data_IF_145652640010
#
_entry.id   IF_145652640010
#
_cell.length_a   1.000
_cell.length_b   1.000
_cell.length_c   1.000
_cell.angle_alpha   90.00
_cell.angle_beta   90.00
_cell.angle_gamma   90.00
#
_symmetry.space_group_name_H-M   'P 1'
#
loop_
_entity.id
_entity.type
_entity.pdbx_description
1 polymer ?
#
# COMPACT_ATOMS: atom_id res chain seq x y z
N UNK A 1 22.41 -0.56 46.16
CA UNK A 1 21.98 -1.86 46.24
C UNK A 1 21.54 -2.21 44.84
N UNK A 2 20.64 -1.13 44.35
CA UNK A 2 20.38 -1.20 42.48
C UNK A 2 21.24 -1.84 41.51
N UNK A 3 22.13 -1.05 42.07
CA UNK A 3 23.31 -1.14 40.66
C UNK A 3 24.09 -2.80 40.81
N UNK A 4 24.03 -3.47 41.75
CA UNK A 4 25.21 -4.43 42.46
C UNK A 4 23.83 -6.08 41.39
N UNK A 5 22.65 -5.46 41.95
CA UNK A 5 21.65 -6.78 40.71
C UNK A 5 21.44 -6.85 39.31
N UNK A 6 21.42 -5.25 38.78
CA UNK A 6 21.31 -5.39 37.57
C UNK A 6 22.58 -6.02 36.82
N UNK A 7 23.84 -5.76 37.57
CA UNK A 7 25.01 -6.64 36.26
C UNK A 7 25.14 -7.99 36.77
N UNK A 8 24.49 -8.58 38.15
CA UNK A 8 25.41 -10.01 38.24
C UNK A 8 24.34 -10.67 37.59
N UNK A 9 22.19 -10.75 37.79
CA UNK A 9 21.49 -11.31 36.91
C UNK A 9 21.58 -11.31 35.58
N UNK A 10 22.11 -10.08 34.77
CA UNK A 10 22.43 -10.06 33.43
C UNK A 10 23.40 -11.52 32.98
N UNK A 11 24.54 -11.31 34.10
CA UNK A 11 25.22 -12.19 33.83
C UNK A 11 24.96 -13.59 33.77
N UNK A 12 24.23 -14.00 34.72
CA UNK A 12 23.60 -14.89 35.27
C UNK A 12 22.66 -15.48 34.51
N UNK A 13 21.87 -14.74 33.61
CA UNK A 13 20.74 -15.39 32.66
C UNK A 13 21.85 -15.74 31.53
N UNK A 14 22.90 -14.71 31.28
CA UNK A 14 23.50 -15.23 29.99
C UNK A 14 24.53 -16.64 30.05
N UNK A 15 24.47 -16.85 31.39
CA UNK A 15 25.38 -17.90 32.07
C UNK A 15 24.18 -19.53 32.07
N UNK A 16 23.09 -19.05 32.38
CA UNK A 16 22.06 -20.01 31.95
C UNK A 16 22.06 -20.17 30.90
N UNK A 17 21.52 -19.62 29.92
CA UNK A 17 21.41 -19.72 28.39
C UNK A 17 22.11 -20.40 28.00
N UNK A 18 23.47 -20.00 28.42
CA UNK A 18 24.53 -21.08 28.20
C UNK A 18 24.69 -22.27 28.32
N UNK A 19 24.59 -23.06 28.97
CA UNK A 19 24.36 -23.87 30.12
C UNK A 19 22.69 -24.64 29.13
N UNK A 20 21.69 -24.27 29.27
CA UNK A 20 20.35 -24.78 29.09
C UNK A 20 20.11 -24.19 27.71
N UNK A 21 20.15 -25.48 26.82
CA UNK A 21 19.78 -25.19 25.48
C UNK A 21 18.08 -25.33 25.28
N UNK A 22 17.33 -25.36 26.17
CA UNK A 22 16.13 -25.54 26.34
C UNK A 22 15.18 -24.61 25.81
N UNK A 23 14.67 -24.69 24.73
CA UNK A 23 13.28 -23.41 24.26
C UNK A 23 12.57 -23.03 25.57
N UNK A 24 11.98 -23.55 26.55
CA UNK A 24 11.29 -23.11 27.96
C UNK A 24 12.07 -22.13 28.57
N UNK A 25 13.29 -22.30 28.28
CA UNK A 25 14.53 -21.43 29.39
C UNK A 25 14.70 -20.07 28.47
N UNK A 26 15.07 -20.62 27.67
CA UNK A 26 15.17 -19.04 26.38
C UNK A 26 14.13 -18.46 26.50
N UNK A 27 12.64 -19.04 26.68
CA UNK A 27 11.35 -18.28 26.45
C UNK A 27 11.29 -17.12 27.92
N UNK A 28 11.34 -17.97 28.79
CA UNK A 28 10.93 -17.26 30.28
C UNK A 28 12.33 -15.73 30.51
N UNK A 29 13.25 -16.62 29.93
CA UNK A 29 14.65 -15.55 30.17
C UNK A 29 14.65 -14.53 28.69
N UNK A 30 13.99 -14.66 27.62
CA UNK A 30 13.57 -13.45 26.91
C UNK A 30 12.37 -12.73 27.80
N UNK A 31 11.15 -13.44 28.00
CA UNK A 31 9.61 -12.79 28.54
C UNK A 31 10.24 -11.85 29.88
N UNK A 32 10.84 -12.48 30.82
CA UNK A 32 11.58 -11.83 31.95
C UNK A 32 12.45 -10.56 31.57
N UNK A 33 13.48 -10.62 30.90
CA UNK A 33 13.99 -9.47 30.30
C UNK A 33 13.59 -8.23 29.44
N UNK A 34 12.24 -8.74 28.76
CA UNK A 34 11.97 -7.60 27.90
C UNK A 34 10.98 -6.99 29.42
N UNK A 35 10.39 -7.74 30.40
CA UNK A 35 9.50 -7.03 31.35
C UNK A 35 10.81 -6.30 32.37
N UNK A 36 11.59 -6.35 32.51
CA UNK A 36 12.70 -6.02 33.04
C UNK A 36 12.97 -4.43 32.39
N UNK A 37 13.12 -4.94 31.48
CA UNK A 37 13.72 -3.54 30.29
C UNK A 37 12.62 -2.36 29.99
N UNK A 38 11.58 -2.89 30.11
CA UNK A 38 10.18 -2.16 29.62
C UNK A 38 9.93 -1.49 31.11
N UNK A 39 10.09 -1.86 32.51
CA UNK A 39 9.85 -0.98 33.83
C UNK A 39 10.93 -0.47 34.36
N UNK A 40 12.54 -0.62 33.30
CA UNK A 40 13.78 0.65 33.59
C UNK A 40 13.03 2.05 33.15
N UNK A 41 12.95 2.86 34.00
CA UNK A 41 12.55 4.35 34.20
C UNK A 41 13.87 5.39 34.09
N UNK A 42 14.50 4.56 35.01
CA UNK A 42 15.98 5.20 35.18
C UNK A 42 17.27 5.62 34.60
N UNK A 43 17.61 6.72 33.88
CA UNK A 43 18.60 6.74 32.84
C UNK A 43 20.10 6.34 33.18
N UNK A 44 20.08 5.89 34.41
CA UNK A 44 21.36 5.99 34.57
C UNK A 44 21.32 3.66 35.02
N UNK A 45 20.12 3.60 34.89
CA UNK A 45 19.85 1.98 35.28
C UNK A 45 20.00 1.32 33.84
N UNK A 46 19.71 2.14 32.64
CA UNK A 46 19.21 1.81 31.29
C UNK A 46 20.75 2.63 30.58
N UNK A 47 21.47 2.60 31.12
CA UNK A 47 22.55 3.09 30.19
C UNK A 47 23.87 2.01 30.95
N UNK A 48 23.67 1.79 32.70
CA UNK A 48 24.40 0.77 33.25
C UNK A 48 23.80 -1.08 32.47
N UNK A 49 23.30 -1.15 31.96
CA UNK A 49 22.79 -2.10 31.69
C UNK A 49 22.89 -2.35 29.73
N UNK A 50 22.92 -1.21 29.22
CA UNK A 50 23.33 -1.47 27.78
C UNK A 50 24.55 -1.32 27.60
N UNK A 51 25.62 -0.33 28.74
CA UNK A 51 26.84 -0.39 28.50
C UNK A 51 27.31 -2.11 28.67
N UNK A 52 26.64 -2.86 29.07
CA UNK A 52 27.05 -4.55 29.78
C UNK A 52 26.82 -5.09 28.08
N UNK A 53 28.00 -5.54 27.54
CA UNK A 53 28.51 -6.61 26.57
C UNK A 53 27.35 -7.96 26.67
N UNK A 54 26.53 -8.20 28.11
CA UNK A 54 25.50 -9.30 28.32
C UNK A 54 24.57 -9.19 27.46
N UNK A 55 24.32 -7.63 27.23
CA UNK A 55 22.89 -7.30 26.46
C UNK A 55 23.42 -8.04 25.10
N UNK A 56 24.34 -6.97 24.17
CA UNK A 56 25.01 -7.52 23.08
C UNK A 56 25.23 -9.32 22.62
N UNK A 57 25.54 -9.50 23.74
CA UNK A 57 25.52 -10.93 23.94
C UNK A 57 23.87 -11.91 23.20
N UNK A 58 22.56 -10.97 24.69
CA UNK A 58 21.66 -11.68 23.90
C UNK A 58 21.07 -11.42 22.88
N UNK A 59 21.11 -10.67 22.11
CA UNK A 59 20.74 -9.60 21.35
C UNK A 59 21.50 -10.85 20.24
N UNK A 60 22.89 -11.35 20.14
CA UNK A 60 23.52 -12.00 18.78
C UNK A 60 23.28 -13.08 19.10
N UNK A 61 22.39 -14.03 20.24
CA UNK A 61 22.43 -15.39 20.90
C UNK A 61 21.64 -15.73 19.50
N UNK A 62 22.09 -16.68 19.09
CA UNK A 62 21.48 -17.74 18.07
C UNK A 62 20.44 -18.57 18.43
N UNK A 63 19.08 -18.38 18.52
CA UNK A 63 18.01 -18.49 19.16
C UNK A 63 17.61 -19.61 18.34
N UNK A 64 16.82 -20.41 18.51
CA UNK A 64 16.10 -21.42 17.65
C UNK A 64 14.53 -21.00 17.38
N UNK A 65 14.71 -20.00 16.08
CA UNK A 65 13.48 -19.81 16.02
C UNK A 65 12.02 -20.67 14.96
N UNK A 66 12.53 -21.73 14.86
CA UNK A 66 11.67 -22.90 14.20
C UNK A 66 10.43 -22.86 15.50
N UNK A 67 10.33 -22.24 16.73
CA UNK A 67 9.43 -22.18 17.56
C UNK A 67 8.88 -20.62 17.37
N UNK A 68 7.88 -20.47 17.00
CA UNK A 68 7.36 -19.09 16.38
C UNK A 68 7.03 -18.63 18.14
N UNK A 69 6.46 -18.90 18.89
CA UNK A 69 6.69 -18.89 20.33
C UNK A 69 7.76 -17.75 20.68
N UNK A 70 8.60 -18.76 20.70
CA UNK A 70 9.95 -17.61 20.89
C UNK A 70 10.36 -17.10 20.82
N UNK A 71 10.02 -16.83 19.07
CA UNK A 71 10.27 -15.80 17.84
C UNK A 71 9.90 -14.41 18.22
N UNK A 72 8.22 -14.58 19.09
CA UNK A 72 7.28 -13.39 19.31
C UNK A 72 7.74 -13.07 20.53
N UNK A 73 8.78 -14.01 21.28
CA UNK A 73 9.70 -12.92 22.73
C UNK A 73 10.36 -12.44 22.25
N UNK A 74 11.47 -12.64 21.32
CA UNK A 74 12.57 -12.42 21.17
C UNK A 74 12.16 -10.94 20.74
N UNK A 75 11.17 -10.50 19.47
CA UNK A 75 10.95 -9.38 18.87
C UNK A 75 10.43 -8.47 19.68
N UNK A 76 9.95 -9.37 21.24
CA UNK A 76 9.38 -7.92 22.15
C UNK A 76 10.28 -7.33 22.72
N UNK A 77 11.23 -8.52 23.16
CA UNK A 77 12.64 -8.01 23.53
C UNK A 77 13.44 -7.04 22.87
N UNK A 78 13.70 -7.47 21.66
CA UNK A 78 14.39 -6.57 20.36
C UNK A 78 13.49 -4.86 20.72
N UNK A 79 12.17 -5.04 20.44
CA UNK A 79 11.40 -3.60 20.63
C UNK A 79 11.43 -3.30 22.15
N UNK A 80 11.54 -3.67 23.33
CA UNK A 80 11.62 -3.65 24.46
C UNK A 80 13.00 -2.68 24.38
N UNK A 81 14.22 -3.22 23.88
CA UNK A 81 15.63 -2.74 23.70
C UNK A 81 15.44 -1.41 23.40
N UNK A 82 14.88 -0.99 22.17
CA UNK A 82 14.99 -0.30 21.32
C UNK A 82 13.96 0.85 21.85
N UNK A 83 12.75 0.79 22.88
CA UNK A 83 12.16 2.05 22.96
C UNK A 83 12.75 2.47 24.23
N UNK A 84 14.28 1.73 24.93
CA UNK A 84 14.71 2.40 25.56
C UNK A 84 15.98 3.62 24.97
N UNK A 85 16.07 3.81 23.74
CA UNK A 85 17.23 4.30 23.06
C UNK A 85 16.90 5.82 23.02
N UNK A 86 18.00 6.04 23.50
CA UNK A 86 18.18 7.65 23.25
C UNK A 86 19.31 7.67 22.51
N UNK A 87 19.93 9.79 22.04
CA UNK A 87 21.06 9.99 21.65
C UNK A 87 22.26 9.81 22.62
N UNK A 88 22.40 9.14 23.76
CA UNK A 88 23.21 8.80 24.11
C UNK A 88 23.29 7.25 24.62
N UNK A 89 22.44 6.75 24.71
CA UNK A 89 22.31 4.99 24.69
C UNK A 89 22.72 4.40 23.89
N UNK A 90 22.54 4.53 22.38
CA UNK A 90 22.66 4.16 21.10
C UNK A 90 24.15 4.11 21.11
N UNK A 91 24.99 5.08 21.65
CA UNK A 91 26.55 4.90 21.36
C UNK A 91 26.89 3.38 22.09
N UNK A 92 26.45 2.87 23.12
CA UNK A 92 26.38 2.00 24.17
C UNK A 92 26.35 0.68 23.49
N UNK A 93 25.32 0.13 22.42
CA UNK A 93 24.83 -0.68 21.84
C UNK A 93 26.03 -0.83 20.88
N UNK A 94 26.50 -0.02 20.18
CA UNK A 94 27.16 0.27 19.29
C UNK A 94 28.86 -0.51 19.76
N UNK A 95 29.33 -1.31 18.85
CA UNK A 95 30.97 -1.60 19.01
C UNK A 95 31.53 -0.47 18.03
N UNK A 96 33.00 0.25 18.30
CA UNK A 96 33.20 1.18 17.45
C UNK A 96 34.60 1.10 17.88
N UNK A 97 35.37 0.73 16.47
CA UNK A 97 37.07 0.89 16.59
C UNK A 97 37.39 2.13 15.60
N UNK A 98 38.43 2.95 16.26
CA UNK A 98 38.86 3.65 15.40
C UNK A 98 38.22 4.96 15.31
N UNK A 99 36.49 5.07 15.67
CA UNK A 99 35.62 5.93 15.28
C UNK A 99 34.78 5.34 14.33
N UNK A 100 35.20 4.55 13.70
CA UNK A 100 34.16 4.03 12.72
C UNK A 100 33.21 2.65 13.81
N UNK A 101 31.91 2.62 13.33
CA UNK A 101 30.89 1.33 13.84
C UNK A 101 31.53 -0.18 13.10
N UNK A 102 31.91 -0.76 13.98
CA UNK A 102 32.40 -1.97 13.53
C UNK A 102 31.32 -3.03 14.08
N UNK A 103 30.29 -2.83 14.75
CA UNK A 103 28.94 -3.60 14.93
C UNK A 103 28.51 -3.11 15.58
N UNK A 104 26.59 -3.38 15.21
CA UNK A 104 25.47 -2.57 15.47
C UNK A 104 24.77 -3.94 16.11
N UNK A 105 24.47 -4.88 16.68
CA UNK A 105 23.45 -6.11 16.68
C UNK A 105 22.39 -5.97 16.54
N UNK A 106 21.91 -5.06 17.27
CA UNK A 106 20.29 -4.55 17.58
C UNK A 106 19.83 -4.08 16.03
N UNK A 107 20.35 -3.15 15.10
CA UNK A 107 20.33 -2.82 13.99
C UNK A 107 19.92 -3.91 13.06
N UNK A 108 21.09 -4.90 12.89
CA UNK A 108 21.23 -6.10 12.62
C UNK A 108 19.98 -7.09 12.52
N UNK A 109 20.19 -7.48 13.72
CA UNK A 109 19.02 -8.13 14.53
C UNK A 109 17.11 -7.37 13.90
N UNK A 110 17.24 -6.18 13.88
CA UNK A 110 15.64 -5.01 14.19
C UNK A 110 15.94 -5.45 12.46
N UNK A 111 16.88 -4.88 11.42
CA UNK A 111 16.35 -5.51 10.14
C UNK A 111 15.79 -6.86 9.81
N UNK A 112 16.59 -7.83 10.68
CA UNK A 112 16.52 -9.34 10.02
C UNK A 112 14.89 -9.88 10.26
N UNK A 113 14.50 -9.08 11.20
CA UNK A 113 12.92 -9.48 11.51
C UNK A 113 12.26 -8.16 11.60
N UNK A 114 12.29 -7.11 10.47
CA UNK A 114 11.62 -5.97 10.22
C UNK A 114 10.08 -6.15 9.72
N UNK A 115 10.19 -7.14 8.83
CA UNK A 115 9.15 -8.12 8.15
C UNK A 115 8.33 -9.21 8.63
N UNK A 116 8.32 -9.30 10.36
CA UNK A 116 7.12 -10.36 11.11
C UNK A 116 6.74 -9.25 11.15
N UNK A 117 5.28 -10.59 10.90
CA UNK A 117 4.16 -9.55 11.43
C UNK A 117 3.71 -8.60 12.94
N UNK A 118 5.25 -9.10 13.86
CA UNK A 118 4.88 -8.30 15.40
C UNK A 118 5.83 -7.32 15.55
N UNK A 119 6.31 -6.79 14.66
CA UNK A 119 7.27 -5.87 14.62
C UNK A 119 6.79 -4.41 13.71
N UNK A 120 5.98 -4.66 13.12
CA UNK A 120 5.35 -3.24 12.15
C UNK A 120 4.29 -2.24 13.36
N UNK A 121 4.82 -1.57 13.86
CA UNK A 121 5.17 -0.78 14.82
C UNK A 121 4.70 0.43 13.95
N UNK A 122 3.61 1.89 14.18
CA UNK A 122 3.42 2.73 13.64
C UNK A 122 4.52 3.52 13.03
N UNK A 123 5.50 3.69 13.83
CA UNK A 123 7.32 4.42 13.79
C UNK A 123 8.03 3.37 12.52
N UNK A 124 7.68 2.54 12.47
CA UNK A 124 8.61 1.88 11.34
C UNK A 124 7.58 1.92 10.46
N UNK A 125 6.66 2.06 10.05
CA UNK A 125 5.49 2.28 8.76
C UNK A 125 5.53 3.56 8.71
N UNK A 126 5.73 4.08 9.45
CA UNK A 126 5.71 5.92 9.43
C UNK A 126 6.92 6.40 8.34
N UNK A 127 8.43 5.29 9.05
CA UNK A 127 9.47 5.86 8.59
C UNK A 127 9.57 5.06 7.23
N UNK A 128 9.06 4.34 6.92
CA UNK A 128 9.28 3.61 5.69
C UNK A 128 8.17 4.65 4.24
N UNK A 129 7.05 5.39 5.19
CA UNK A 129 6.70 6.01 4.59
C UNK A 129 6.86 7.83 4.33
N UNK A 130 7.98 7.84 5.46
CA UNK A 130 8.22 9.15 5.73
C UNK A 130 9.65 9.79 5.04
N UNK A 131 10.09 10.69 4.00
CA UNK A 131 11.06 10.93 3.66
C UNK A 131 11.66 10.40 2.52
N UNK A 132 12.85 10.01 2.50
CA UNK A 132 13.63 9.80 0.72
C UNK A 132 12.79 8.21 0.37
N UNK A 133 12.37 7.58 1.31
CA UNK A 133 12.23 5.98 1.35
C UNK A 133 10.75 5.78 0.94
N UNK A 134 9.79 7.14 0.74
CA UNK A 134 8.59 7.29 -0.14
C UNK A 134 9.01 7.23 -1.62
N UNK A 135 10.55 8.37 -1.85
CA UNK A 135 10.42 8.22 -3.05
C UNK A 135 11.12 7.31 -3.70
N UNK A 136 11.51 5.96 -2.91
CA UNK A 136 11.49 4.72 -3.71
C UNK A 136 10.62 4.76 -4.32
N UNK A 137 9.62 4.45 -3.46
CA UNK A 137 8.34 3.55 -4.26
C UNK A 137 7.89 4.26 -5.87
N UNK A 138 8.09 5.74 -5.60
CA UNK A 138 7.56 6.95 -6.50
C UNK A 138 8.71 6.58 -7.60
N UNK A 139 10.39 6.27 -7.65
CA UNK A 139 10.96 5.65 -8.78
C UNK A 139 10.70 5.05 -9.51
N UNK A 140 10.26 3.74 -8.31
CA UNK A 140 10.03 2.37 -9.04
C UNK A 140 8.68 2.38 -9.90
N UNK A 141 8.06 3.22 -9.78
CA UNK A 141 6.45 3.23 -10.82
C UNK A 141 7.18 4.16 -11.72
N UNK A 142 8.11 5.33 -11.43
CA UNK A 142 8.78 6.11 -12.44
C UNK A 142 9.50 5.61 -13.23
N UNK A 143 10.00 4.65 -13.11
CA UNK A 143 10.88 3.60 -13.86
C UNK A 143 10.00 2.30 -14.33
N UNK A 144 9.12 1.81 -13.87
CA UNK A 144 8.37 1.04 -14.63
C UNK A 144 7.42 1.60 -15.42
N UNK A 145 7.36 3.07 -15.70
CA UNK A 145 6.40 3.77 -16.70
C UNK A 145 7.63 3.94 -17.30
N UNK A 146 8.77 4.14 -17.48
CA UNK A 146 10.01 3.95 -18.70
C UNK A 146 9.83 2.73 -19.30
N UNK A 147 9.24 1.49 -18.69
CA UNK A 147 9.74 -0.12 -19.27
C UNK A 147 8.27 0.21 -20.11
N UNK A 148 6.84 1.03 -19.76
CA UNK A 148 5.68 0.90 -20.45
C UNK A 148 5.69 1.56 -21.57
N UNK A 149 6.24 2.85 -21.62
CA UNK A 149 6.87 3.61 -22.93
C UNK A 149 7.97 2.49 -23.86
N UNK A 150 9.10 2.16 -23.55
CA UNK A 150 9.98 1.17 -23.99
C UNK A 150 9.26 0.00 -24.94
N UNK A 151 8.08 -0.33 -23.96
CA UNK A 151 7.21 -1.88 -25.14
C UNK A 151 6.56 -1.18 -25.95
N UNK A 152 5.64 0.13 -25.81
CA UNK A 152 5.33 0.73 -26.56
C UNK A 152 5.81 1.30 -27.93
N UNK A 153 7.45 1.64 -27.70
CA UNK A 153 7.93 2.00 -29.03
C UNK A 153 8.24 0.71 -29.80
N UNK A 154 8.80 -0.90 -28.84
CA UNK A 154 8.86 -2.15 -29.75
C UNK A 154 7.27 -2.16 -30.42
N UNK A 155 6.58 -2.34 -29.83
CA UNK A 155 4.73 -2.54 -30.01
C UNK A 155 4.64 -1.65 -31.68
N UNK A 156 5.33 -0.31 -31.68
CA UNK A 156 4.99 0.14 -32.69
C UNK A 156 5.74 0.24 -33.85
N UNK A 157 7.17 -0.31 -33.74
CA UNK A 157 8.15 -0.97 -34.64
C UNK A 157 8.21 -2.08 -34.97
N UNK A 158 7.38 -3.08 -34.31
CA UNK A 158 6.97 -4.11 -34.67
C UNK A 158 5.56 -4.67 -36.07
N UNK A 159 5.14 -3.18 -35.28
CA UNK A 159 3.62 -3.13 -36.54
C UNK A 159 3.96 -2.60 -37.91
N UNK A 160 5.27 -1.92 -38.15
CA UNK A 160 5.72 -1.30 -39.23
C UNK A 160 6.74 -2.46 -39.76
N UNK A 161 7.49 -3.18 -39.27
CA UNK A 161 8.43 -4.06 -39.66
C UNK A 161 8.58 -5.25 -38.89
N UNK A 162 8.19 -6.25 -39.03
CA UNK A 162 7.91 -7.44 -38.28
C UNK A 162 9.03 -7.83 -38.15
N UNK A 163 9.67 -8.75 -37.52
CA UNK A 163 11.03 -9.26 -37.38
C UNK A 163 10.85 -10.06 -36.12
N UNK A 164 11.68 -11.39 -36.72
CA UNK A 164 11.77 -12.65 -35.36
C UNK A 164 12.15 -11.94 -34.04
N UNK A 165 13.45 -11.43 -34.32
CA UNK A 165 14.25 -10.42 -33.36
C UNK A 165 13.54 -9.39 -32.69
N UNK A 166 12.80 -8.51 -32.74
CA UNK A 166 11.91 -7.56 -32.47
C UNK A 166 10.65 -8.18 -31.85
N UNK A 167 9.72 -9.35 -32.49
CA UNK A 167 9.27 -10.26 -31.87
C UNK A 167 9.41 -10.89 -30.00
N UNK A 168 10.86 -11.25 -30.64
CA UNK A 168 11.45 -11.94 -29.05
C UNK A 168 11.60 -10.66 -27.84
N UNK A 169 12.41 -9.27 -28.84
CA UNK A 169 12.21 -8.45 -27.95
C UNK A 169 10.94 -7.67 -27.00
N UNK A 170 9.76 -7.66 -27.89
CA UNK A 170 9.02 -7.69 -26.96
C UNK A 170 8.40 -8.30 -26.30
N UNK A 171 8.38 -9.70 -26.20
CA UNK A 171 7.74 -10.55 -25.47
C UNK A 171 8.87 -11.35 -24.07
N UNK A 172 10.25 -10.16 -24.23
CA UNK A 172 11.10 -10.25 -23.58
C UNK A 172 10.76 -9.17 -22.17
N UNK A 173 10.06 -8.17 -22.44
CA UNK A 173 10.40 -6.96 -22.13
C UNK A 173 8.54 -7.01 -21.37
N UNK A 174 7.70 -7.76 -22.12
CA UNK A 174 6.48 -8.28 -21.77
C UNK A 174 6.65 -9.40 -20.20
N UNK A 175 7.76 -9.93 -20.35
CA UNK A 175 7.57 -10.93 -18.87
C UNK A 175 8.37 -9.97 -17.97
N UNK A 176 9.09 -9.12 -18.25
CA UNK A 176 9.68 -8.35 -17.12
C UNK A 176 8.90 -7.44 -16.92
N UNK A 177 8.27 -6.72 -17.49
CA UNK A 177 6.46 -6.19 -17.11
C UNK A 177 6.04 -7.40 -15.72
N UNK A 178 5.66 -8.27 -16.70
CA UNK A 178 4.73 -9.04 -15.36
C UNK A 178 5.43 -9.24 -14.06
N UNK A 179 6.97 -9.89 -14.32
CA UNK A 179 7.95 -9.69 -13.12
C UNK A 179 7.86 -8.18 -12.43
N UNK A 180 7.85 -7.49 -12.60
CA UNK A 180 7.49 -6.14 -11.75
C UNK A 180 6.41 -5.58 -11.69
N UNK A 181 5.25 -6.41 -12.03
CA UNK A 181 3.56 -6.38 -11.44
C UNK A 181 3.67 -7.48 -10.48
N UNK A 182 4.23 -8.48 -10.36
CA UNK A 182 4.14 -9.58 -9.40
C UNK A 182 5.04 -8.98 -7.77
N UNK A 183 6.55 -8.42 -8.20
CA UNK A 183 6.86 -7.84 -7.39
C UNK A 183 5.94 -6.75 -6.69
N UNK A 184 4.91 -5.58 -7.37
CA UNK A 184 4.10 -4.70 -6.39
C UNK A 184 3.30 -5.34 -5.87
N UNK A 185 2.33 -6.47 -6.73
CA UNK A 185 1.88 -7.47 -5.99
C UNK A 185 1.87 -7.84 -4.60
N UNK A 186 3.12 -8.53 -4.06
CA UNK A 186 4.01 -8.87 -3.55
C UNK A 186 4.30 -7.73 -2.35
N UNK A 187 4.60 -6.95 -3.06
CA UNK A 187 5.14 -5.64 -1.72
C UNK A 187 3.55 -4.89 -1.23
N UNK A 188 2.92 -4.98 -2.07
CA UNK A 188 1.70 -4.61 -1.18
C UNK A 188 0.77 -5.66 -0.46
N UNK A 189 0.98 -7.04 -0.72
CA UNK A 189 0.85 -8.00 -0.14
C UNK A 189 1.33 -8.05 1.30
N UNK A 190 2.31 -7.23 1.88
CA UNK A 190 3.09 -7.64 2.32
C UNK A 190 2.33 -6.85 4.17
N UNK A 191 1.46 -6.42 4.20
CA UNK A 191 0.58 -6.68 4.98
C UNK A 191 0.81 -5.07 5.68
N UNK A 192 1.63 -3.99 4.83
CA UNK A 192 1.67 -2.95 5.77
C UNK A 192 0.58 -1.69 4.98
N UNK A 193 -0.45 -1.22 5.74
CA UNK A 193 -1.74 -0.29 5.29
C UNK A 193 -0.60 0.46 4.70
N UNK A 194 -0.30 1.27 4.95
CA UNK A 194 0.85 2.41 4.43
C UNK A 194 1.52 2.57 3.14
N UNK A 195 2.15 1.30 3.10
CA UNK A 195 2.90 0.93 1.95
C UNK A 195 2.02 0.69 0.87
N UNK A 196 0.60 -0.19 1.03
CA UNK A 196 -0.05 -0.95 0.62
C UNK A 196 -0.91 0.89 -0.35
N UNK A 197 -1.33 1.52 0.47
CA UNK A 197 -1.73 3.00 -0.04
C UNK A 197 -0.79 3.81 -0.93
N UNK A 198 0.10 3.98 -0.44
CA UNK A 198 1.21 4.43 -1.06
C UNK A 198 1.82 3.76 -2.21
N UNK A 199 2.05 2.68 -2.82
CA UNK A 199 2.06 2.03 -3.79
C UNK A 199 0.97 1.97 -4.29
N UNK A 200 -0.57 1.99 -3.93
CA UNK A 200 -2.07 1.90 -5.19
C UNK A 200 -1.79 3.45 -5.51
N UNK A 201 -2.00 4.35 -4.46
CA UNK A 201 -1.28 5.73 -4.91
C UNK A 201 -0.50 5.99 -6.20
N UNK A 202 0.76 5.30 -6.01
CA UNK A 202 1.43 5.66 -7.12
C UNK A 202 1.33 5.33 -8.09
N UNK A 203 0.96 3.83 -8.58
CA UNK A 203 0.08 3.25 -9.57
C UNK A 203 -0.84 4.25 -9.76
N UNK A 204 -2.14 4.87 -9.62
CA UNK A 204 -2.92 5.54 -9.96
C UNK A 204 -2.40 6.59 -10.52
N UNK A 205 -1.55 7.45 -9.67
CA UNK A 205 -1.18 9.20 -9.99
C UNK A 205 0.18 9.38 -10.95
N UNK A 206 0.91 7.91 -11.32
CA UNK A 206 2.07 8.34 -12.45
C UNK A 206 2.17 7.36 -13.02
N UNK A 207 1.44 6.43 -13.28
CA UNK A 207 0.57 5.71 -14.32
C UNK A 207 -0.66 5.43 -15.25
N UNK A 208 -1.99 5.20 -14.38
CA UNK A 208 -3.48 4.50 -14.51
C UNK A 208 -3.81 5.87 -15.20
N UNK A 209 -3.76 6.50 -14.24
CA UNK A 209 -4.83 8.29 -14.48
C UNK A 209 -3.99 9.10 -15.69
N UNK A 210 -2.68 9.32 -15.25
CA UNK A 210 -2.09 10.30 -16.67
C UNK A 210 -1.45 9.54 -17.80
N UNK A 211 -1.11 8.67 -18.04
CA UNK A 211 -0.59 7.91 -19.11
C UNK A 211 -1.72 6.38 -19.59
N UNK A 212 -2.40 5.85 -18.90
CA UNK A 212 -3.12 4.49 -19.36
C UNK A 212 -3.99 4.59 -20.01
N UNK A 213 -5.44 5.62 -19.48
CA UNK A 213 -6.65 5.85 -20.01
C UNK A 213 -6.73 6.85 -20.42
N UNK A 214 -6.12 8.08 -20.57
CA UNK A 214 -6.25 9.16 -21.71
C UNK A 214 -5.62 8.20 -22.96
N UNK A 215 -4.36 7.40 -23.31
CA UNK A 215 -4.48 7.21 -24.49
C UNK A 215 -5.17 6.09 -25.07
N UNK A 216 -6.09 6.05 -24.03
CA UNK A 216 -7.49 4.91 -24.82
C UNK A 216 -8.67 5.81 -25.31
N UNK A 217 -8.66 7.78 -25.24
CA UNK A 217 -9.58 8.47 -26.40
C UNK A 217 -8.33 8.65 -27.70
N UNK A 218 -9.06 8.86 -28.71
CA UNK A 218 -9.02 8.87 -30.05
C UNK A 218 -7.88 10.72 -29.71
N UNK A 219 -8.14 11.51 -28.60
CA UNK A 219 -7.77 12.78 -28.75
C UNK A 219 -6.66 13.40 -28.61
N UNK A 220 -5.72 12.22 -27.68
CA UNK A 220 -4.60 12.38 -26.79
C UNK A 220 -3.64 12.17 -27.74
N UNK A 221 -2.69 13.27 -27.54
CA UNK A 221 -1.00 13.29 -28.21
C UNK A 221 -0.24 12.47 -26.78
N UNK A 222 -0.84 11.51 -27.04
CA UNK A 222 -0.57 10.46 -25.83
C UNK A 222 0.66 9.99 -26.45
N UNK A 223 1.90 9.63 -25.60
CA UNK A 223 2.84 9.10 -25.85
C UNK A 223 3.08 7.20 -25.59
N UNK A 224 1.49 6.50 -25.23
CA UNK A 224 1.87 5.53 -25.21
C UNK A 224 0.19 4.79 -26.25
N UNK A 225 0.23 3.70 -27.15
CA UNK A 225 -0.39 3.66 -27.87
C UNK A 225 -1.79 2.99 -27.50
N UNK A 226 -2.99 3.30 -27.94
CA UNK A 226 -4.00 2.40 -27.46
C UNK A 226 -3.97 0.88 -26.81
N UNK A 227 -3.64 -0.49 -28.05
CA UNK A 227 -3.24 -1.48 -27.44
C UNK A 227 -2.33 -1.71 -26.51
N UNK A 228 -1.45 -0.57 -26.59
CA UNK A 228 -0.41 -1.35 -25.45
C UNK A 228 -0.97 -0.84 -24.09
N UNK A 229 -1.88 0.39 -23.94
CA UNK A 229 -2.60 1.00 -22.91
C UNK A 229 -3.69 0.11 -22.49
N UNK A 230 -4.15 -0.89 -23.09
CA UNK A 230 -5.60 -2.02 -22.49
C UNK A 230 -4.68 -3.22 -22.42
N UNK A 231 -3.64 -3.60 -22.68
CA UNK A 231 -2.89 -4.92 -22.38
C UNK A 231 -2.01 -4.58 -21.37
N UNK A 232 -1.65 -3.38 -21.11
CA UNK A 232 -1.27 -3.21 -19.81
C UNK A 232 -2.01 -2.61 -18.30
N UNK A 233 -3.22 -2.49 -18.50
CA UNK A 233 -4.70 -2.03 -17.85
C UNK A 233 -4.85 -3.56 -17.68
N UNK A 234 -4.82 -4.58 -18.70
CA UNK A 234 -5.53 -6.05 -18.32
C UNK A 234 -4.38 -6.36 -17.44
N UNK A 235 -3.02 -6.46 -17.11
CA UNK A 235 -2.02 -7.03 -17.16
C UNK A 235 -1.95 -6.25 -15.36
N UNK A 236 -2.20 -5.31 -15.22
CA UNK A 236 -2.38 -4.92 -13.56
C UNK A 236 -3.64 -5.37 -12.83
N UNK A 237 -4.82 -5.31 -13.79
CA UNK A 237 -6.00 -5.72 -13.19
C UNK A 237 -5.81 -6.97 -13.11
N UNK A 238 -5.07 -7.85 -13.77
CA UNK A 238 -4.82 -9.48 -13.61
C UNK A 238 -3.73 -10.00 -12.30
N UNK A 239 -2.93 -9.00 -12.40
CA UNK A 239 -2.17 -9.57 -11.44
C UNK A 239 -1.82 -8.26 -10.32
N UNK A 240 -2.10 -7.25 -10.11
CA UNK A 240 -2.29 -6.67 -8.99
C UNK A 240 -3.89 -6.74 -8.19
N UNK A 241 -3.85 -7.66 -7.42
CA UNK A 241 -4.95 -7.99 -6.76
C UNK A 241 -5.69 -7.06 -5.69
N UNK A 242 -5.80 -5.53 -6.17
CA UNK A 242 -6.19 -4.85 -5.14
C UNK A 242 -7.53 -4.15 -5.61
N UNK A 243 -8.58 -4.12 -4.20
CA UNK A 243 -9.72 -3.93 -4.49
C UNK A 243 -10.24 -2.67 -5.24
N UNK A 244 -9.15 -1.43 -4.38
CA UNK A 244 -9.39 -0.12 -4.96
C UNK A 244 -8.62 0.64 -5.94
N UNK A 245 -7.90 -0.07 -6.12
CA UNK A 245 -7.28 -0.19 -7.65
C UNK A 245 -8.28 -0.68 -8.97
N UNK A 246 -8.49 -1.46 -8.74
CA UNK A 246 -10.20 -2.44 -9.66
C UNK A 246 -10.37 -1.58 -9.67
N UNK A 247 -11.48 -1.14 -8.58
CA UNK A 247 -12.44 -0.03 -8.31
C UNK A 247 -12.46 1.36 -9.34
N UNK A 248 -10.94 1.92 -9.06
CA UNK A 248 -10.90 3.23 -9.28
C UNK A 248 -9.97 3.02 -11.36
N UNK A 249 -9.87 2.07 -11.59
CA UNK A 249 -9.58 1.80 -13.01
C UNK A 249 -11.01 1.84 -13.84
N UNK A 250 -11.75 1.09 -13.32
CA UNK A 250 -13.23 0.57 -13.77
C UNK A 250 -14.46 1.90 -13.25
N UNK A 251 -14.31 2.19 -12.39
CA UNK A 251 -14.91 4.02 -12.04
C UNK A 251 -14.35 4.74 -13.47
N UNK A 252 -12.85 4.58 -13.58
CA UNK A 252 -12.43 5.68 -14.50
C UNK A 252 -12.73 5.09 -15.82
N UNK A 253 -12.75 4.37 -16.74
CA UNK A 253 -12.99 3.41 -17.78
C UNK A 253 -14.85 3.86 -17.68
N UNK A 254 -15.76 3.61 -17.30
CA UNK A 254 -17.07 3.70 -17.39
C UNK A 254 -18.34 4.64 -16.64
N UNK A 255 -18.01 5.51 -15.50
CA UNK A 255 -18.61 5.67 -14.90
C UNK A 255 -18.70 7.51 -15.76
N UNK A 256 -19.80 7.62 -16.08
CA UNK A 256 -20.15 9.18 -16.15
C UNK A 256 -20.18 10.28 -14.99
N UNK A 257 -19.36 11.33 -15.29
CA UNK A 257 -19.16 12.54 -13.66
C UNK A 257 -20.71 12.92 -13.12
N UNK A 258 -21.83 11.85 -13.34
CA UNK A 258 -23.17 13.06 -12.73
C UNK A 258 -23.43 12.49 -11.31
N UNK A 259 -23.01 11.17 -11.10
CA UNK A 259 -23.66 10.74 -9.79
C UNK A 259 -22.65 10.90 -8.42
N UNK A 260 -21.77 11.95 -8.56
CA UNK A 260 -20.42 12.07 -6.81
C UNK A 260 -20.74 13.71 -7.31
N UNK A 261 -21.45 14.13 -7.61
CA UNK A 261 -22.04 15.60 -6.76
C UNK A 261 -22.30 15.42 -5.10
N UNK A 262 -21.41 15.56 -4.38
CA UNK A 262 -22.56 16.08 -3.31
C UNK A 262 -23.74 16.54 -3.34
N UNK A 263 -25.08 16.26 -2.83
CA UNK A 263 -25.49 16.80 -2.59
C UNK A 263 -25.46 18.42 -1.89
N UNK A 264 -25.22 19.24 -2.20
CA UNK A 264 -24.93 20.59 -2.22
C UNK A 264 -26.42 21.02 -2.37
N UNK A 265 -26.87 21.36 -0.61
CA UNK A 265 -28.39 22.12 -0.35
C UNK A 265 -28.54 22.66 -1.66
N UNK A 266 -30.01 22.16 -2.04
CA UNK A 266 -31.26 22.84 -2.70
C UNK A 266 -31.70 24.33 -1.89
N UNK A 267 -30.33 25.13 -2.57
CA UNK A 267 -30.73 26.82 -2.12
C UNK A 267 -32.17 27.34 -3.26
N UNK A 268 -33.58 26.99 -2.41
CA UNK A 268 -34.47 27.31 -2.95
C UNK A 268 -34.39 28.92 -3.56
N UNK A 269 -34.43 29.20 -4.60
CA UNK A 269 -34.93 30.89 -5.34
C UNK A 269 -36.62 30.52 -4.95
N UNK A 270 -36.27 30.87 -3.59
CA UNK A 270 -38.05 31.19 -3.67
C UNK A 270 -38.04 33.15 -3.19
N UNK A 271 -39.13 33.89 -4.04
CA UNK A 271 -38.71 34.90 -3.78
C UNK A 271 -39.98 35.02 -2.82
N UNK A 272 -39.11 36.45 -1.43
CA UNK A 272 -40.09 36.38 -0.14
C UNK A 272 -41.61 37.23 -0.49
N UNK A 273 -42.21 37.66 0.81
CA UNK A 273 -41.75 38.47 1.77
C UNK A 273 -42.51 37.91 3.29
N UNK A 274 -41.82 38.39 4.50
CA UNK A 274 -42.26 38.92 6.01
C UNK A 274 -43.08 38.28 6.67
N UNK A 275 -42.13 38.77 7.94
CA UNK A 275 -42.72 38.75 8.95
C UNK A 275 -42.26 38.01 10.55
N UNK A 276 -41.11 38.99 11.18
CA UNK A 276 -41.15 38.79 12.60
C UNK A 276 -41.82 37.37 13.71
N UNK A 277 -40.47 37.58 14.64
CA UNK A 277 -40.69 37.57 15.81
C UNK A 277 -40.08 36.06 16.65
N UNK A 278 -39.09 36.51 17.67
CA UNK A 278 -39.25 35.31 19.22
C UNK A 278 -38.92 34.06 19.27
N UNK A 279 -37.56 34.04 20.27
CA UNK A 279 -37.48 33.05 20.78
C UNK A 279 -38.41 32.48 22.55
N UNK A 280 -38.27 31.56 23.20
CA UNK A 280 -37.31 30.48 23.14
C UNK A 280 -38.17 29.20 23.86
N UNK A 281 -36.88 28.10 23.78
CA UNK A 281 -37.24 27.14 24.64
C UNK A 281 -38.48 25.20 23.58
N UNK A 282 -37.42 24.60 24.15
CA UNK A 282 -37.03 23.55 25.27
C UNK A 282 -36.83 22.40 24.79
N UNK A 283 -35.66 21.56 25.66
CA UNK A 283 -34.96 20.43 26.24
C UNK A 283 -36.17 19.30 25.50
N UNK A 284 -35.92 18.31 25.07
CA UNK A 284 -35.69 16.21 25.43
C UNK A 284 -34.15 15.90 25.40
N UNK A 285 -33.46 15.44 26.29
CA UNK A 285 -32.85 14.26 26.41
C UNK A 285 -33.20 12.74 25.45
N UNK A 286 -31.91 12.08 24.86
CA UNK A 286 -31.96 11.00 24.78
C UNK A 286 -31.10 10.02 24.36
N UNK A 287 -29.86 9.75 25.33
CA UNK A 287 -28.95 8.73 24.99
C UNK A 287 -28.86 8.03 24.08
N UNK A 288 -28.13 7.67 23.67
CA UNK A 288 -28.17 6.29 22.40
C UNK A 288 -26.52 5.69 21.35
N UNK A 289 -25.72 5.45 21.85
CA UNK A 289 -24.69 4.74 21.02
C UNK A 289 -23.71 5.03 19.71
N UNK A 290 -22.82 4.88 19.98
CA UNK A 290 -21.52 4.81 19.09
C UNK A 290 -22.20 4.14 17.64
N UNK A 291 -21.89 4.90 16.49
CA UNK A 291 -21.13 3.82 15.45
C UNK A 291 -20.41 4.80 14.73
N UNK A 292 -19.09 5.03 14.58
CA UNK A 292 -18.07 5.43 13.81
C UNK A 292 -17.69 4.45 12.81
N UNK A 293 -18.03 5.30 11.06
CA UNK A 293 -18.27 4.58 10.49
C UNK A 293 -18.27 5.73 8.94
N UNK A 294 -17.26 5.82 7.93
CA UNK A 294 -16.78 6.65 6.96
C UNK A 294 -15.83 7.80 7.06
N UNK A 295 -15.21 7.84 7.59
CA UNK A 295 -13.63 8.43 7.07
C UNK A 295 -13.36 8.43 5.81
N UNK A 296 -14.24 9.12 5.03
CA UNK A 296 -13.98 9.44 3.46
C UNK A 296 -12.30 9.66 2.74
N UNK A 297 -11.85 8.92 2.20
CA UNK A 297 -10.45 9.21 1.35
C UNK A 297 -10.87 10.68 0.35
N UNK A 298 -10.24 11.80 0.85
CA UNK A 298 -10.88 12.60 0.06
C UNK A 298 -9.06 12.36 -0.98
N UNK A 299 -9.24 12.01 -1.54
CA UNK A 299 -8.05 12.47 -2.97
C UNK A 299 -7.88 13.47 -3.03
N UNK A 300 -6.80 14.36 -2.49
CA UNK A 300 -6.98 15.95 -2.86
C UNK A 300 -5.91 15.96 -4.18
N UNK A 301 -6.55 16.16 -5.35
CA UNK A 301 -5.66 16.26 -6.34
C UNK A 301 -5.05 17.48 -6.47
N UNK A 302 -3.71 17.27 -6.76
CA UNK A 302 -2.61 18.65 -6.93
C UNK A 302 -3.16 19.70 -8.12
N UNK A 303 -3.31 20.50 -7.15
CA UNK A 303 -4.10 21.71 -8.22
C UNK A 303 -2.84 22.44 -9.45
N UNK A 304 -2.08 22.18 -9.48
CA UNK A 304 -1.10 22.46 -10.13
C UNK A 304 -0.67 21.28 -11.43
N UNK A 305 -1.03 20.02 -11.54
CA UNK A 305 -1.40 19.54 -12.84
C UNK A 305 -2.28 19.75 -13.60
N UNK A 306 -3.26 20.55 -13.59
CA UNK A 306 -4.37 20.89 -14.82
C UNK A 306 -4.52 22.20 -14.91
N UNK A 307 -3.33 22.70 -16.09
CA UNK A 307 -3.82 23.96 -16.83
C UNK A 307 -4.91 23.45 -17.11
N UNK A 308 -5.92 24.52 -16.31
CA UNK A 308 -7.63 24.88 -16.24
C UNK A 308 -7.30 25.49 -17.68
N UNK A 309 -7.67 24.85 -19.01
CA UNK A 309 -8.66 25.86 -19.97
C UNK A 309 -10.08 25.38 -20.08
N UNK A 310 -10.74 26.98 -19.63
CA UNK A 310 -12.36 26.59 -19.29
C UNK A 310 -13.31 25.68 -20.44
N UNK A 311 -13.50 24.65 -20.16
CA UNK A 311 -13.80 23.73 -20.44
C UNK A 311 -14.32 22.43 -19.75
N UNK A 312 -14.80 22.04 -18.19
CA UNK A 312 -14.61 20.68 -17.78
C UNK A 312 -15.43 20.19 -17.77
N UNK A 313 -16.27 20.01 -18.98
CA UNK A 313 -17.41 18.52 -19.28
C UNK A 313 -16.63 17.87 -20.47
N UNK A 314 -15.83 17.21 -20.55
CA UNK A 314 -15.26 16.17 -21.28
C UNK A 314 -14.90 15.13 -21.29
N UNK A 315 -14.07 14.58 -20.56
CA UNK A 315 -12.91 13.65 -20.34
C UNK A 315 -13.50 11.99 -20.28
N UNK A 316 -14.41 11.83 -19.15
CA UNK A 316 -14.70 10.38 -19.21
C UNK A 316 -16.05 10.04 -19.74
N UNK A 317 -16.90 10.81 -20.08
CA UNK A 317 -18.01 10.45 -20.91
C UNK A 317 -16.75 9.67 -22.13
N UNK A 318 -16.35 10.16 -22.89
CA UNK A 318 -15.17 9.90 -24.15
C UNK A 318 -14.41 8.41 -24.13
N UNK A 319 -14.33 7.99 -22.57
CA UNK A 319 -13.32 6.46 -22.82
C UNK A 319 -14.22 5.12 -23.04
N UNK A 320 -15.69 5.78 -22.03
CA UNK A 320 -16.92 4.61 -22.66
C UNK A 320 -16.54 4.57 -24.10
N UNK A 321 -16.88 5.54 -24.77
CA UNK A 321 -16.98 5.77 -26.10
C UNK A 321 -16.40 5.31 -26.87
N UNK A 322 -14.74 5.65 -26.59
CA UNK A 322 -13.82 5.52 -27.38
C UNK A 322 -13.44 3.50 -26.93
N UNK A 323 -13.84 2.70 -26.31
CA UNK A 323 -13.82 1.55 -25.92
C UNK A 323 -14.33 0.80 -26.36
N UNK A 324 -16.39 1.49 -26.63
CA UNK A 324 -16.98 0.98 -27.99
C UNK A 324 -16.81 0.80 -29.00
N UNK A 325 -16.12 2.11 -29.58
CA UNK A 325 -15.88 2.27 -30.91
C UNK A 325 -14.48 0.89 -31.55
N UNK A 326 -13.70 1.04 -30.52
CA UNK A 326 -12.56 0.15 -30.91
C UNK A 326 -13.45 -1.36 -31.16
N UNK A 327 -14.70 -1.66 -30.85
CA UNK A 327 -15.11 -3.04 -30.74
C UNK A 327 -16.07 -3.08 -32.22
N UNK A 328 -16.24 -1.58 -32.83
CA UNK A 328 -17.48 -1.56 -33.66
C UNK A 328 -16.15 -1.10 -34.99
N UNK A 329 -15.31 -0.37 -34.86
CA UNK A 329 -14.75 -0.20 -35.60
C UNK A 329 -13.04 0.37 -35.55
N UNK A 330 -12.61 -0.24 -34.65
CA UNK A 330 -11.35 -0.71 -34.61
C UNK A 330 -10.60 -1.86 -35.28
N UNK A 331 -9.30 -1.76 -35.41
CA UNK A 331 -8.24 -2.49 -35.98
C UNK A 331 -8.40 -4.04 -35.26
N UNK A 332 -8.18 -5.10 -35.87
CA UNK A 332 -8.53 -6.69 -35.11
C UNK A 332 -7.73 -6.86 -34.16
N UNK A 333 -6.65 -5.81 -34.12
CA UNK A 333 -5.74 -5.64 -32.62
C UNK A 333 -6.38 -4.81 -31.18
N UNK A 334 -7.03 -3.66 -32.12
CA UNK A 334 -7.41 -3.49 -30.95
C UNK A 334 -9.12 -3.76 -30.37
N UNK A 335 -9.80 -4.43 -31.97
CA UNK A 335 -10.82 -5.08 -30.83
C UNK A 335 -10.69 -6.21 -29.94
N UNK A 336 -9.66 -7.19 -30.32
CA UNK A 336 -9.04 -7.93 -29.33
C UNK A 336 -8.00 -7.24 -27.73
N UNK A 337 -7.91 -5.94 -28.10
CA UNK A 337 -7.59 -5.41 -26.88
C UNK A 337 -8.98 -4.96 -26.29
N UNK A 338 -10.04 -4.42 -27.00
CA UNK A 338 -10.98 -3.66 -25.74
C UNK A 338 -11.86 -5.15 -25.31
N UNK A 339 -11.49 -6.08 -26.41
CA UNK A 339 -12.39 -7.46 -25.67
C UNK A 339 -11.81 -8.42 -24.07
N UNK A 340 -10.34 -8.06 -24.71
CA UNK A 340 -9.36 -8.46 -23.29
C UNK A 340 -9.52 -7.83 -22.16
N UNK A 341 -9.62 -6.73 -22.30
CA UNK A 341 -10.06 -5.27 -21.35
C UNK A 341 -11.44 -5.68 -20.58
N UNK A 342 -12.42 -6.25 -21.36
CA UNK A 342 -13.98 -6.47 -20.87
C UNK A 342 -14.02 -7.63 -20.23
N UNK A 343 -13.16 -8.53 -20.90
CA UNK A 343 -12.88 -10.17 -20.45
C UNK A 343 -12.35 -10.08 -18.95
N UNK A 344 -11.31 -9.11 -18.93
CA UNK A 344 -10.41 -9.14 -17.33
C UNK A 344 -11.58 -8.46 -16.32
N UNK A 345 -11.73 -7.52 -16.55
CA UNK A 345 -12.82 -6.56 -16.11
C UNK A 345 -13.93 -7.71 -15.53
N UNK A 346 -14.28 -8.44 -16.25
CA UNK A 346 -15.82 -9.77 -15.45
C UNK A 346 -15.11 -10.81 -14.57
N UNK A 347 -13.62 -10.92 -14.94
CA UNK A 347 -12.70 -11.94 -14.40
C UNK A 347 -11.82 -11.39 -13.07
N UNK A 348 -11.91 -10.34 -12.74
CA UNK A 348 -11.26 -9.66 -11.52
C UNK A 348 -12.68 -9.80 -10.58
N UNK A 349 -11.98 -10.39 -9.33
CA UNK A 349 -13.10 -10.61 -7.93
C UNK A 349 -12.68 -9.57 -7.17
N UNK A 350 -11.67 -8.81 -7.34
CA UNK A 350 -11.83 -7.27 -6.48
C UNK A 350 -12.38 -6.17 -7.26
N UNK A 351 -13.81 -6.72 -8.35
CA UNK A 351 -14.23 -5.30 -8.49
C UNK A 351 -15.44 -5.48 -7.71
N UNK A 352 -16.05 -4.72 -7.22
CA UNK A 352 -17.85 -4.61 -6.72
C UNK A 352 -18.71 -5.02 -7.47
N UNK A 353 -19.47 -5.60 -7.27
CA UNK A 353 -20.89 -6.02 -7.71
C UNK A 353 -21.56 -5.06 -7.85
N UNK A 354 -21.67 -3.68 -7.63
CA UNK A 354 -22.23 -2.65 -7.94
C UNK A 354 -21.29 -1.91 -9.39
N UNK A 355 -20.33 -2.01 -9.51
CA UNK A 355 -19.34 -1.48 -10.40
C UNK A 355 -19.75 -2.46 -11.60
N UNK A 356 -19.59 -3.60 -11.16
CA UNK A 356 -20.30 -4.42 -12.57
C UNK A 356 -21.76 -4.45 -13.23
N UNK A 357 -22.38 -3.97 -12.34
CA UNK A 357 -24.33 -3.70 -12.24
C UNK A 357 -24.04 -2.49 -13.69
N UNK A 358 -23.03 -1.03 -12.82
CA UNK A 358 -22.97 -0.14 -13.09
C UNK A 358 -22.18 -0.17 -15.14
N UNK A 359 -21.36 -1.12 -15.16
CA UNK A 359 -21.25 -1.62 -16.40
C UNK A 359 -22.07 -1.98 -17.17
N UNK A 360 -23.46 -2.55 -16.96
CA UNK A 360 -24.43 -3.34 -17.76
C UNK A 360 -23.70 -4.72 -17.83
N UNK A 361 -22.52 -5.42 -17.06
CA UNK A 361 -22.04 -6.53 -17.39
C UNK A 361 -22.16 -7.41 -16.45
N UNK A 362 -23.11 -7.34 -15.07
CA UNK A 362 -23.02 -8.04 -14.36
C UNK A 362 -23.92 -9.33 -14.72
N UNK A 363 -23.00 -10.76 -14.20
CA UNK A 363 -23.35 -11.74 -15.01
C UNK A 363 -25.00 -11.97 -14.47
N UNK A 364 -25.75 -12.42 -14.86
CA UNK A 364 -27.11 -12.91 -15.05
C UNK A 364 -27.67 -13.31 -13.56
N UNK A 365 -26.60 -14.41 -13.86
CA UNK A 365 -26.70 -15.40 -12.10
C UNK A 365 -26.57 -14.54 -10.77
N UNK A 366 -25.66 -13.59 -11.00
CA UNK A 366 -25.59 -12.56 -9.57
C UNK A 366 -26.59 -11.52 -9.83
N UNK A 367 -27.24 -11.07 -10.79
CA UNK A 367 -28.41 -10.55 -10.79
C UNK A 367 -29.96 -10.96 -10.30
N UNK A 368 -30.06 -12.33 -10.55
CA UNK A 368 -31.09 -13.06 -10.00
C UNK A 368 -30.73 -13.25 -8.40
N UNK A 369 -29.75 -13.83 -8.16
CA UNK A 369 -29.53 -13.54 -6.60
C UNK A 369 -30.01 -12.62 -5.86
N UNK A 370 -29.19 -11.39 -6.14
CA UNK A 370 -29.60 -10.41 -5.58
C UNK A 370 -30.92 -9.90 -6.01
N UNK A 371 -31.89 -10.23 -6.31
CA UNK A 371 -32.93 -9.95 -7.06
C UNK A 371 -34.15 -11.11 -5.83
N UNK A 372 -33.37 -12.48 -5.77
CA UNK A 372 -33.74 -13.04 -4.56
C UNK A 372 -33.57 -11.85 -3.06
N UNK A 373 -32.42 -11.92 -3.12
CA UNK A 373 -32.14 -11.37 -1.30
C UNK A 373 -32.87 -10.29 -1.10
N UNK A 374 -32.94 -9.60 -2.05
CA UNK A 374 -33.98 -8.95 -2.49
C UNK A 374 -35.93 -8.51 -1.95
N UNK A 375 -36.14 -10.22 -1.70
CA UNK A 375 -37.17 -10.16 -1.70
C UNK A 375 -37.91 -11.12 -0.73
N UNK A 376 -36.38 -11.16 0.46
CA UNK A 376 -36.41 -11.39 1.92
C UNK A 376 -35.88 -10.07 2.82
#
# INVERSE_FOLDING_TARGET
>A
MQFFMEKQVLREFVRILKISKTITISLQLLQTMSIIIQNLKNEHAIQSLFSNEHINYLISYSFDFRNEELLSYYISFLRAISGNLNKSTISLLVETQNGEVVSFPLYVEAIRFAFHEEIGDDSVNRYVTSGPLANYFSDLVTFFKKQCLYLNDLVVQASVEPSQELSSNVISTVDEIEDNLYYFSDVISAGIPDVDRLMTDNLLQYLVLPLLLPSLTAASDTSIGAITSMYLLCSILRIVKIKDLANTIAAALFCPQQDFLPLHDAKAKGNAPSSKAQHPLSEENRNGYMTEATRNLRVTIPEDAISLDGSGHCCLLSLRVAMLSYLSSGSDAQVLGALLVLATLLQTKELDELMLDALGILPQRKQHKKLLLALF
#
